data_IF_210017599197
#
_entry.id   IF_210017599197
#
_cell.length_a   1.000
_cell.length_b   1.000
_cell.length_c   1.000
_cell.angle_alpha   90.00
_cell.angle_beta   90.00
_cell.angle_gamma   90.00
#
_symmetry.space_group_name_H-M   'P 1'
#
loop_
_entity.id
_entity.type
_entity.pdbx_description
1 polymer ?
#
# COMPACT_ATOMS: atom_id res chain seq x y z
N UNK A 1 15.49 -22.86 -10.65
CA UNK A 1 14.87 -21.61 -10.85
C UNK A 1 13.78 -20.54 -9.43
N UNK A 2 14.95 -20.37 -8.73
CA UNK A 2 14.90 -19.83 -7.56
C UNK A 2 13.39 -19.09 -7.24
N UNK A 3 12.56 -18.82 -6.66
CA UNK A 3 11.76 -17.74 -6.10
C UNK A 3 12.40 -16.95 -4.84
N UNK A 4 12.16 -15.94 -5.11
CA UNK A 4 13.17 -15.11 -4.23
C UNK A 4 11.90 -14.35 -3.38
N UNK A 5 11.78 -15.71 -1.82
CA UNK A 5 11.53 -14.67 -0.69
C UNK A 5 12.34 -13.66 -0.17
N UNK A 6 11.88 -11.91 0.35
CA UNK A 6 12.51 -12.00 1.44
C UNK A 6 13.42 -10.77 1.16
N UNK A 7 13.69 -10.06 0.02
CA UNK A 7 14.33 -8.51 0.03
C UNK A 7 13.71 -7.37 -0.27
N UNK A 8 13.64 -6.50 -0.09
CA UNK A 8 13.07 -5.49 -0.37
C UNK A 8 14.24 -4.53 -0.52
N UNK A 9 14.06 -4.45 -2.21
CA UNK A 9 14.76 -3.58 -3.27
C UNK A 9 14.10 -2.33 -3.56
N UNK A 10 12.81 -1.82 -3.25
CA UNK A 10 12.67 -0.74 -3.24
C UNK A 10 12.31 0.16 -2.14
N UNK A 11 12.59 1.61 -1.91
CA UNK A 11 12.63 2.14 -1.02
C UNK A 11 11.24 2.01 0.07
N UNK A 12 11.56 2.28 1.47
CA UNK A 12 10.46 1.78 2.59
C UNK A 12 10.58 2.92 3.16
N UNK A 13 9.27 3.10 4.12
CA UNK A 13 9.40 4.35 4.93
C UNK A 13 9.80 4.69 6.35
N UNK A 14 11.20 5.41 6.69
CA UNK A 14 11.77 5.37 7.54
C UNK A 14 11.28 5.37 8.86
N UNK A 15 11.54 4.54 10.03
CA UNK A 15 11.44 3.93 11.34
C UNK A 15 12.06 4.41 12.16
N UNK A 16 11.58 4.41 13.58
CA UNK A 16 12.39 4.19 14.92
C UNK A 16 12.08 2.85 15.56
N UNK A 17 12.61 1.47 15.87
CA UNK A 17 12.43 0.44 16.46
C UNK A 17 12.52 1.00 18.25
N UNK A 18 11.10 0.99 18.46
CA UNK A 18 11.04 1.34 20.11
C UNK A 18 11.25 0.41 20.72
N UNK A 19 10.63 -0.72 20.56
CA UNK A 19 10.94 -1.92 21.25
C UNK A 19 11.50 -3.38 19.90
N UNK A 20 11.99 -4.25 20.38
CA UNK A 20 12.23 -5.43 20.29
C UNK A 20 12.31 -6.74 20.41
N UNK A 21 11.58 -8.21 20.19
CA UNK A 21 11.51 -8.86 20.85
C UNK A 21 11.64 -9.96 19.88
N UNK A 22 12.19 -11.31 20.31
CA UNK A 22 12.49 -11.99 19.43
C UNK A 22 11.39 -12.83 18.86
N UNK A 23 10.11 -12.72 18.41
CA UNK A 23 9.04 -12.90 18.03
C UNK A 23 8.53 -11.39 17.17
N UNK A 24 8.61 -10.44 18.03
CA UNK A 24 8.24 -8.96 17.20
C UNK A 24 8.88 -7.57 17.66
N UNK A 25 8.63 -6.72 16.74
CA UNK A 25 9.19 -5.13 16.90
C UNK A 25 7.84 -4.24 16.65
N UNK A 26 8.21 -3.60 17.91
CA UNK A 26 7.22 -2.02 17.88
C UNK A 26 8.08 -1.15 17.02
N UNK A 27 7.60 -0.69 15.78
CA UNK A 27 8.35 0.23 15.27
C UNK A 27 7.10 1.56 15.21
N UNK A 28 7.97 3.11 15.10
CA UNK A 28 7.76 4.42 15.37
C UNK A 28 7.85 4.74 13.80
N UNK A 29 6.87 4.90 13.12
CA UNK A 29 6.89 5.76 11.60
C UNK A 29 6.94 7.34 11.41
N UNK A 30 7.47 7.55 11.08
CA UNK A 30 7.53 9.12 10.78
C UNK A 30 6.47 9.52 9.97
N UNK A 31 5.67 10.55 9.61
CA UNK A 31 4.68 11.14 9.02
C UNK A 31 4.89 11.00 7.23
N UNK A 32 4.28 10.19 6.68
CA UNK A 32 3.98 9.47 5.28
C UNK A 32 3.13 9.78 4.24
N UNK A 33 3.22 10.44 3.05
CA UNK A 33 2.02 10.76 1.91
C UNK A 33 1.65 9.27 1.62
N UNK A 34 0.86 9.35 1.39
CA UNK A 34 0.22 8.06 0.91
C UNK A 34 -1.07 8.56 -0.13
N UNK A 35 -0.70 7.59 -1.37
CA UNK A 35 -1.74 7.41 -1.94
C UNK A 35 -2.93 6.26 -2.14
N UNK A 36 -3.83 6.49 -1.68
CA UNK A 36 -5.09 6.02 -1.23
C UNK A 36 -6.26 5.89 -2.22
N UNK A 37 -6.79 4.59 -2.42
CA UNK A 37 -7.64 4.38 -3.09
C UNK A 37 -9.08 3.00 -2.18
N UNK A 38 -10.43 3.60 -1.93
CA UNK A 38 -11.62 2.97 -1.39
C UNK A 38 -12.44 2.21 -2.57
N UNK A 39 -12.70 1.15 -2.20
CA UNK A 39 -13.62 0.83 -3.72
C UNK A 39 -14.30 -0.44 -2.75
N UNK A 40 -15.30 -0.72 -3.31
CA UNK A 40 -15.92 -2.21 -3.46
C UNK A 40 -15.58 -3.07 -4.31
N UNK A 41 -14.91 -4.41 -3.86
CA UNK A 41 -14.51 -5.44 -4.18
C UNK A 41 -15.15 -5.90 -5.99
N UNK A 42 -16.40 -6.04 -5.44
CA UNK A 42 -17.78 -5.84 -6.57
C UNK A 42 -17.39 -5.18 -8.10
N UNK A 43 -16.90 -4.32 -7.89
CA UNK A 43 -16.74 -3.35 -9.00
C UNK A 43 -15.60 -3.53 -9.98
N UNK A 44 -14.70 -4.72 -10.14
CA UNK A 44 -13.91 -5.69 -9.94
C UNK A 44 -13.81 -6.51 -10.55
N UNK A 45 -14.85 -7.06 -10.36
CA UNK A 45 -15.51 -8.57 -10.79
C UNK A 45 -15.09 -9.33 -9.49
N UNK A 46 -15.39 -8.57 -8.10
CA UNK A 46 -14.99 -9.77 -7.16
C UNK A 46 -13.35 -9.93 -6.90
N UNK A 47 -12.44 -9.13 -7.78
CA UNK A 47 -10.95 -9.06 -7.78
C UNK A 47 -10.63 -8.35 -6.50
N UNK A 48 -9.68 -8.37 -5.77
CA UNK A 48 -9.01 -7.97 -4.23
C UNK A 48 -8.12 -7.25 -4.95
N UNK A 49 -7.41 -7.12 -6.04
CA UNK A 49 -6.20 -6.32 -6.70
C UNK A 49 -6.74 -5.32 -7.51
N UNK A 50 -8.32 -5.22 -7.75
CA UNK A 50 -8.54 -3.70 -8.07
C UNK A 50 -8.18 -2.57 -7.77
N UNK A 51 -7.75 -2.16 -6.94
CA UNK A 51 -7.19 -1.05 -6.25
C UNK A 51 -6.10 -1.19 -6.40
N UNK A 52 -5.14 -1.74 -6.68
CA UNK A 52 -3.77 -2.02 -7.09
C UNK A 52 -3.24 -1.58 -8.21
N UNK A 53 -4.66 -1.88 -8.86
CA UNK A 53 -4.17 -1.26 -10.46
C UNK A 53 -4.44 0.44 -10.26
N UNK A 54 -5.53 0.47 -10.36
CA UNK A 54 -5.81 2.09 -9.77
C UNK A 54 -4.11 2.67 -9.14
N UNK A 55 -3.59 2.23 -8.17
CA UNK A 55 -2.76 2.77 -7.52
C UNK A 55 -2.14 3.12 -8.72
N UNK A 56 -1.43 1.66 -9.44
CA UNK A 56 0.30 1.03 -9.97
C UNK A 56 -0.36 2.33 -11.50
N UNK A 57 -1.44 2.57 -11.55
CA UNK A 57 -1.15 3.61 -12.95
C UNK A 57 -0.93 5.16 -12.70
N UNK A 58 -1.71 5.54 -11.01
CA UNK A 58 -1.50 6.38 -10.65
C UNK A 58 0.38 6.60 -10.82
N UNK A 59 1.07 6.27 -10.24
CA UNK A 59 2.33 5.91 -10.26
C UNK A 59 3.14 5.96 -11.15
N UNK A 60 2.36 5.32 -12.35
CA UNK A 60 3.31 5.03 -14.01
C UNK A 60 3.93 3.57 -13.27
N UNK A 61 3.45 2.49 -12.82
CA UNK A 61 3.96 1.31 -12.71
C UNK A 61 3.78 0.91 -13.80
N UNK A 62 2.69 0.43 -14.61
CA UNK A 62 2.21 0.13 -15.73
C UNK A 62 2.41 0.81 -17.03
N UNK A 63 3.16 1.91 -16.93
CA UNK A 63 3.18 2.42 -18.16
C UNK A 63 2.98 4.00 -18.20
N UNK A 64 2.63 5.17 -18.51
CA UNK A 64 2.21 6.38 -18.77
C UNK A 64 1.27 6.72 -17.24
N UNK A 65 2.02 7.56 -16.48
CA UNK A 65 1.30 7.51 -15.27
C UNK A 65 0.06 8.98 -15.66
N UNK A 66 -0.91 8.24 -14.02
CA UNK A 66 -2.19 8.98 -14.66
C UNK A 66 -2.54 9.64 -13.21
N UNK A 67 -1.23 10.94 -13.17
CA UNK A 67 -1.62 11.84 -12.25
C UNK A 67 -1.37 13.00 -12.68
N UNK A 68 -1.65 13.96 -12.06
CA UNK A 68 -2.29 15.60 -12.57
C UNK A 68 -0.65 16.01 -13.41
N UNK A 69 0.31 15.86 -12.59
CA UNK A 69 1.83 15.90 -13.07
C UNK A 69 1.95 14.53 -13.72
N UNK A 70 2.55 14.32 -15.15
CA UNK A 70 2.19 12.87 -15.59
C UNK A 70 4.04 12.60 -15.12
N UNK A 71 4.52 12.87 -14.21
CA UNK A 71 5.79 12.31 -13.46
C UNK A 71 5.29 10.43 -12.69
N UNK A 72 6.76 9.88 -13.40
CA UNK A 72 6.51 8.33 -12.70
C UNK A 72 7.13 8.43 -10.89
N UNK A 73 6.78 8.59 -10.44
CA UNK A 73 6.80 7.80 -8.87
C UNK A 73 6.86 6.45 -9.13
N UNK A 74 8.10 6.45 -8.01
CA UNK A 74 9.07 5.04 -7.64
C UNK A 74 8.00 4.60 -6.96
N UNK A 75 7.92 3.20 -6.65
CA UNK A 75 7.17 2.30 -6.41
C UNK A 75 8.13 2.16 -4.90
N UNK A 76 7.48 1.86 -3.98
CA UNK A 76 8.18 1.42 -2.75
C UNK A 76 7.23 0.60 -1.59
N UNK A 77 7.70 0.03 -0.71
CA UNK A 77 7.22 -1.07 0.26
C UNK A 77 6.75 -0.55 1.49
N UNK A 78 6.07 -1.15 2.68
CA UNK A 78 4.78 -2.13 1.95
C UNK A 78 3.65 -1.58 1.29
N UNK A 79 2.85 -2.13 0.70
CA UNK A 79 1.50 -1.94 0.48
C UNK A 79 0.78 -2.34 1.52
N UNK A 80 -0.80 -1.16 2.00
CA UNK A 80 -1.05 -1.31 3.04
C UNK A 80 -2.68 -1.78 2.22
N UNK A 81 -3.37 -2.19 3.19
CA UNK A 81 -4.81 -2.78 3.00
C UNK A 81 -5.47 -3.03 3.87
N UNK A 82 -6.73 -2.35 3.95
CA UNK A 82 -7.24 -2.20 4.72
C UNK A 82 -9.05 -3.51 4.57
N UNK A 83 -9.44 -3.47 5.64
CA UNK A 83 -10.60 -3.93 5.15
C UNK A 83 -11.73 -4.05 5.97
N UNK A 84 -12.99 -3.62 5.48
CA UNK A 84 -14.33 -3.90 6.61
C UNK A 84 -14.71 -4.94 6.91
N UNK A 85 -14.48 -5.51 7.86
CA UNK A 85 -15.02 -7.27 7.98
C UNK A 85 -14.43 -8.08 8.21
N UNK A 86 -14.32 -9.21 9.24
CA UNK A 86 -13.51 -10.19 9.46
C UNK A 86 -13.18 -11.10 8.30
N UNK A 87 -11.77 -10.92 8.32
CA UNK A 87 -11.29 -12.40 7.72
C UNK A 87 -11.04 -12.67 6.43
N UNK A 88 -9.75 -12.53 5.34
CA UNK A 88 -9.31 -13.53 4.70
C UNK A 88 -7.65 -13.09 4.19
N UNK A 89 -6.81 -13.30 4.58
CA UNK A 89 -5.51 -12.62 4.12
C UNK A 89 -5.56 -12.90 2.52
N UNK A 90 -4.79 -12.89 1.22
CA UNK A 90 -4.45 -13.27 0.62
C UNK A 90 -2.96 -12.68 0.59
N UNK A 91 -2.07 -13.85 0.52
CA UNK A 91 -0.78 -13.75 0.18
C UNK A 91 -0.52 -13.31 -1.58
N UNK A 92 -0.42 -11.69 -1.58
CA UNK A 92 0.83 -11.39 -2.47
C UNK A 92 1.89 -10.33 -1.90
N UNK A 93 3.06 -10.79 -2.63
CA UNK A 93 4.46 -10.29 -2.28
C UNK A 93 4.82 -9.08 -2.01
N UNK A 94 5.51 -8.75 -1.20
CA UNK A 94 6.38 -7.74 -0.79
C UNK A 94 5.41 -6.83 0.46
N UNK A 95 5.64 -6.52 1.70
CA UNK A 95 5.18 -6.95 2.97
C UNK A 95 3.54 -5.41 2.67
N UNK A 96 2.69 -6.47 2.75
CA UNK A 96 1.43 -5.61 2.87
C UNK A 96 0.95 -5.89 4.87
N UNK A 97 0.44 -4.51 4.80
CA UNK A 97 -0.33 -4.62 6.35
C UNK A 97 -1.49 -4.40 6.31
N UNK A 98 -2.25 -5.24 7.10
CA UNK A 98 -3.83 -5.43 7.01
C UNK A 98 -3.81 -4.38 8.07
N UNK A 99 -4.91 -3.95 7.83
CA UNK A 99 -5.65 -2.29 8.98
C UNK A 99 -7.11 -3.34 9.23
N UNK A 100 -7.75 -3.37 10.17
CA UNK A 100 -8.94 -4.08 10.76
C UNK A 100 -10.14 -2.64 10.16
N UNK A 101 -11.02 -3.05 9.99
CA UNK A 101 -11.72 -1.86 9.53
C UNK A 101 -13.27 -2.26 10.04
N UNK A 102 -13.55 -0.91 11.15
CA UNK A 102 -14.83 -1.41 12.07
C UNK A 102 -16.18 -0.46 11.46
N UNK A 103 -16.52 -1.45 10.97
CA UNK A 103 -18.20 -0.83 9.94
C UNK A 103 -18.95 -2.21 9.79
N UNK A 104 -20.73 -1.88 10.07
CA UNK A 104 -21.18 -3.46 9.00
C UNK A 104 -21.73 -2.31 8.09
N UNK A 105 -21.75 -2.98 6.62
CA UNK A 105 -22.34 -2.41 5.86
C UNK A 105 -21.50 -2.82 4.43
N UNK A 106 -22.08 -2.92 3.63
CA UNK A 106 -20.78 -3.62 2.23
C UNK A 106 -19.16 -3.33 2.38
N UNK A 107 -18.58 -4.40 1.79
CA UNK A 107 -17.06 -4.78 2.38
C UNK A 107 -16.04 -4.40 1.34
N UNK A 108 -16.46 -2.46 1.70
CA UNK A 108 -15.84 -1.20 1.43
C UNK A 108 -13.91 -2.28 1.87
N UNK A 109 -12.70 -1.88 0.37
CA UNK A 109 -11.23 -2.22 0.99
C UNK A 109 -10.66 -0.88 0.22
N UNK A 110 -9.83 -0.45 1.25
CA UNK A 110 -8.91 0.71 1.31
C UNK A 110 -7.89 0.20 0.87
N UNK A 111 -7.10 0.17 -0.52
CA UNK A 111 -5.51 0.16 -0.57
C UNK A 111 -4.70 1.26 -0.32
N UNK A 112 -3.36 1.56 -0.12
CA UNK A 112 -2.09 2.74 0.38
C UNK A 112 -1.42 2.01 -0.68
N UNK A 113 -0.51 3.05 -1.06
CA UNK A 113 0.81 3.03 -1.46
C UNK A 113 1.39 4.22 -0.68
N UNK A 114 2.91 4.01 0.05
CA UNK A 114 3.42 5.23 0.61
C UNK A 114 3.80 5.19 -0.58
N UNK A 115 4.19 6.57 -0.42
CA UNK A 115 4.85 7.64 -1.88
C UNK A 115 6.54 8.19 -1.38
N UNK A 116 7.31 7.55 -1.68
CA UNK A 116 8.53 8.03 -1.87
C UNK A 116 9.01 9.31 -0.67
N UNK A 117 9.76 9.23 0.20
CA UNK A 117 10.15 10.58 1.28
C UNK A 117 10.36 11.95 0.69
N UNK A 118 10.58 11.49 -0.48
CA UNK A 118 10.73 12.96 -1.23
C UNK A 118 9.20 13.65 -1.57
N UNK A 119 8.65 13.19 -1.14
CA UNK A 119 6.93 13.19 -1.09
C UNK A 119 6.76 14.20 0.46
N UNK A 120 6.38 15.28 1.26
CA UNK A 120 6.33 15.64 2.55
C UNK A 120 4.39 15.89 2.69
N UNK A 121 4.16 16.76 1.46
CA UNK A 121 2.97 16.78 1.29
C UNK A 121 1.47 16.33 0.12
N UNK A 122 0.88 16.03 0.58
CA UNK A 122 -0.42 15.84 -0.68
C UNK A 122 -0.16 16.40 -2.14
N UNK A 123 0.53 17.81 -1.55
CA UNK A 123 -0.15 18.22 -3.15
C UNK A 123 1.33 18.92 -3.70
N UNK A 124 2.62 17.79 -3.42
CA UNK A 124 3.55 17.31 -4.08
C UNK A 124 3.22 16.20 -5.54
N UNK A 125 2.66 15.05 -4.58
CA UNK A 125 1.55 14.20 -5.67
C UNK A 125 1.07 14.45 -6.07
N UNK A 126 0.13 15.52 -6.04
CA UNK A 126 -0.55 16.58 -6.74
C UNK A 126 0.17 17.11 -8.39
#
# INVERSE_FOLDING_TARGET
MGMVLGRITVETPEYEVIQSSNDYEIRKYAPSVLAEVTYDPSQFDGKKDGGFMVLANYIGALGNPQNTKPEKIAMTAPVITKTGGGSEKIAMTAPVVTKEGSGEGEKMVTMQFVLPAKYKKAEEAT
#
